data_IF_070439216367
#
_entry.id   IF_070439216367
#
_cell.length_a   1.000
_cell.length_b   1.000
_cell.length_c   1.000
_cell.angle_alpha   90.00
_cell.angle_beta   90.00
_cell.angle_gamma   90.00
#
_symmetry.space_group_name_H-M   'P 1'
#
loop_
_entity.id
_entity.type
_entity.pdbx_description
1 polymer ?
#
# COMPACT_ATOMS: atom_id res chain seq x y z
N UNK A 1 -12.38 -5.35 5.15
CA UNK A 1 -10.98 -5.81 5.43
C UNK A 1 -10.88 -7.58 5.42
N UNK A 2 -10.16 -7.91 4.20
CA UNK A 2 -10.11 -9.61 4.19
C UNK A 2 -8.72 -9.74 4.88
N UNK A 3 -8.47 -10.72 6.15
CA UNK A 3 -7.70 -10.82 6.96
C UNK A 3 -7.07 -12.32 6.83
N UNK A 4 -5.98 -11.89 6.08
CA UNK A 4 -5.22 -13.28 5.74
C UNK A 4 -4.91 -14.44 6.67
N UNK A 5 -5.04 -13.71 7.85
CA UNK A 5 -4.70 -14.70 9.30
C UNK A 5 -6.07 -15.33 9.23
N UNK A 6 -6.99 -14.90 9.12
CA UNK A 6 -8.33 -15.65 8.96
C UNK A 6 -8.66 -16.71 7.80
N UNK A 7 -8.41 -16.06 7.44
CA UNK A 7 -8.17 -16.89 5.49
C UNK A 7 -7.14 -18.15 5.91
N UNK A 8 -5.90 -17.84 6.29
CA UNK A 8 -5.05 -19.29 7.05
C UNK A 8 -5.64 -20.09 7.64
N UNK A 9 -5.95 -19.36 9.15
CA UNK A 9 -6.84 -20.36 10.03
C UNK A 9 -7.92 -21.10 9.43
N UNK A 10 -8.98 -20.30 8.60
CA UNK A 10 -9.58 -20.88 7.54
C UNK A 10 -9.47 -22.23 6.35
N UNK A 11 -8.21 -21.80 5.80
CA UNK A 11 -7.90 -22.62 4.66
C UNK A 11 -6.66 -23.57 4.93
N UNK A 12 -5.73 -23.17 5.35
CA UNK A 12 -4.57 -24.23 5.55
C UNK A 12 -3.90 -23.73 7.40
N UNK A 13 -4.69 -24.62 8.02
CA UNK A 13 -4.32 -23.73 9.40
C UNK A 13 -3.00 -24.49 9.72
N UNK A 14 -2.65 -25.49 8.88
CA UNK A 14 -0.89 -26.08 9.18
C UNK A 14 -0.36 -25.45 8.40
N UNK A 15 -0.46 -24.56 7.61
CA UNK A 15 0.78 -24.16 6.75
C UNK A 15 0.83 -22.73 7.21
N UNK A 16 2.30 -22.33 7.37
CA UNK A 16 2.46 -20.98 7.80
C UNK A 16 2.70 -20.40 5.74
N UNK A 17 1.92 -20.02 5.31
CA UNK A 17 1.84 -19.52 3.83
C UNK A 17 2.88 -18.09 3.90
N UNK A 18 3.03 -17.19 4.98
CA UNK A 18 3.58 -16.29 5.53
C UNK A 18 5.11 -16.42 5.59
N UNK A 19 5.38 -17.96 5.89
CA UNK A 19 6.89 -18.41 6.01
C UNK A 19 7.39 -18.46 4.28
N UNK A 20 6.78 -18.95 3.32
CA UNK A 20 7.54 -18.60 1.69
C UNK A 20 6.99 -17.43 1.19
N UNK A 21 7.36 -16.87 0.72
CA UNK A 21 6.95 -15.11 0.03
C UNK A 21 6.64 -15.58 -1.06
N UNK A 22 7.14 -16.50 -1.67
CA UNK A 22 6.21 -16.76 -3.66
C UNK A 22 5.29 -17.81 -3.56
N UNK A 23 5.10 -18.39 -2.44
CA UNK A 23 3.75 -18.75 -1.97
C UNK A 23 2.57 -18.28 -1.31
N UNK A 24 2.93 -16.26 -0.90
CA UNK A 24 1.93 -15.59 -0.27
C UNK A 24 2.08 -15.19 -1.34
N UNK A 25 2.86 -14.99 -2.30
CA UNK A 25 2.31 -14.14 -4.15
C UNK A 25 1.07 -14.66 -4.64
N UNK A 26 1.83 -15.78 -4.83
CA UNK A 26 0.62 -16.33 -5.51
C UNK A 26 -0.73 -16.56 -5.16
N UNK A 27 -0.82 -16.94 -3.69
CA UNK A 27 -2.19 -17.15 -3.08
C UNK A 27 -2.51 -15.16 -3.38
N UNK A 28 -1.97 -13.96 -3.22
CA UNK A 28 -2.57 -12.96 -3.25
C UNK A 28 -2.73 -12.80 -4.58
N UNK A 29 -2.35 -13.50 -5.82
CA UNK A 29 -2.99 -13.11 -7.10
C UNK A 29 -4.40 -13.60 -7.22
N UNK A 30 -4.50 -14.76 -6.27
CA UNK A 30 -5.85 -15.52 -6.34
C UNK A 30 -6.82 -14.65 -6.04
N UNK A 31 -6.19 -14.23 -4.33
CA UNK A 31 -7.25 -12.66 -3.93
C UNK A 31 -7.57 -12.00 -4.86
N UNK A 32 -7.06 -11.22 -5.24
CA UNK A 32 -7.11 -10.28 -5.99
C UNK A 32 -7.89 -10.52 -7.06
N UNK A 33 -7.99 -11.38 -8.37
CA UNK A 33 -9.10 -11.73 -8.74
C UNK A 33 -10.56 -11.91 -7.77
N UNK A 34 -10.41 -12.74 -6.40
CA UNK A 34 -11.66 -12.52 -6.21
C UNK A 34 -12.47 -11.47 -5.45
N UNK A 35 -11.27 -10.71 -5.40
CA UNK A 35 -11.42 -8.97 -4.49
C UNK A 35 -12.27 -8.30 -5.91
N UNK A 36 -11.57 -8.03 -6.62
CA UNK A 36 -11.69 -7.03 -7.84
C UNK A 36 -13.29 -7.30 -8.94
N UNK A 37 -13.86 -8.97 -8.90
CA UNK A 37 -14.86 -9.45 -8.96
C UNK A 37 -15.90 -8.84 -8.19
N UNK A 38 -15.82 -8.72 -6.78
CA UNK A 38 -16.37 -8.58 -5.84
C UNK A 38 -16.78 -6.56 -5.68
N UNK A 39 -15.82 -6.23 -6.45
CA UNK A 39 -15.81 -4.52 -6.38
C UNK A 39 -16.43 -4.19 -7.77
N UNK A 40 -16.23 -5.20 -8.76
CA UNK A 40 -17.07 -5.30 -9.70
C UNK A 40 -18.78 -5.22 -9.60
N UNK A 41 -19.31 -6.46 -9.39
CA UNK A 41 -20.34 -6.85 -8.73
C UNK A 41 -21.37 -6.24 -7.73
N UNK A 42 -20.28 -5.30 -7.06
CA UNK A 42 -21.40 -4.37 -6.01
C UNK A 42 -22.09 -3.55 -6.55
N UNK A 43 -22.34 -2.85 -7.83
CA UNK A 43 -22.56 -1.95 -8.47
C UNK A 43 -22.92 -0.48 -7.71
N UNK A 44 -21.80 -0.56 -7.01
CA UNK A 44 -22.09 0.25 -5.24
C UNK A 44 -21.44 1.25 -5.98
N UNK A 45 -21.97 2.66 -6.66
CA UNK A 45 -21.41 3.65 -6.61
C UNK A 45 -21.66 4.26 -5.09
N UNK A 46 -21.26 4.08 -3.99
CA UNK A 46 -20.46 4.09 -2.77
C UNK A 46 -18.83 3.88 -2.76
N UNK A 47 -18.15 3.53 -3.72
CA UNK A 47 -16.51 4.49 -3.56
C UNK A 47 -17.03 5.71 -3.81
N UNK A 48 -17.90 6.73 -2.10
CA UNK A 48 -18.00 8.11 -2.50
C UNK A 48 -16.33 8.49 -1.50
N UNK A 49 -15.55 8.60 -2.14
CA UNK A 49 -14.01 8.71 -1.35
C UNK A 49 -12.77 8.59 -2.05
N UNK A 50 -11.63 8.34 -1.21
CA UNK A 50 -9.94 7.85 -1.95
C UNK A 50 -10.36 6.57 -1.71
N UNK A 51 -9.69 5.39 -2.59
CA UNK A 51 -9.84 3.94 -1.70
C UNK A 51 -8.85 3.42 -2.01
N UNK A 52 -7.90 2.36 -1.15
CA UNK A 52 -6.84 2.10 -1.55
C UNK A 52 -7.23 0.56 -2.09
N UNK A 53 -6.52 0.07 -3.06
CA UNK A 53 -6.75 -1.00 -3.38
C UNK A 53 -5.53 -2.46 -3.64
N UNK A 54 -4.97 -3.38 -2.26
CA UNK A 54 -3.79 -4.24 -2.77
C UNK A 54 -3.97 -4.80 -4.21
N UNK A 55 -2.93 -4.58 -4.19
CA UNK A 55 -2.91 -5.78 -6.39
C UNK A 55 -1.59 -6.19 -6.14
N UNK A 56 -1.33 -7.30 -6.68
CA UNK A 56 -0.18 -7.52 -7.38
C UNK A 56 0.19 -6.81 -9.15
N UNK A 57 1.41 -6.80 -9.22
CA UNK A 57 1.57 -6.17 -10.56
C UNK A 57 0.96 -7.22 -11.83
N UNK A 58 0.85 -8.31 -11.88
CA UNK A 58 0.38 -9.38 -12.88
C UNK A 58 -0.95 -8.72 -12.52
N UNK A 59 -2.20 -8.86 -11.93
CA UNK A 59 -2.98 -8.58 -11.60
C UNK A 59 -3.40 -7.36 -12.32
N UNK A 60 -2.53 -6.09 -12.50
CA UNK A 60 -3.07 -5.02 -13.20
C UNK A 60 -3.25 -5.39 -14.63
N UNK A 61 -2.54 -6.45 -15.38
CA UNK A 61 -2.80 -6.82 -17.13
C UNK A 61 -3.36 -7.71 -16.69
N UNK A 62 -4.30 -7.88 -16.04
CA UNK A 62 -5.20 -9.15 -15.67
C UNK A 62 -6.56 -8.76 -16.82
N UNK A 63 -7.24 -9.82 -17.33
CA UNK A 63 -8.83 -9.68 -17.93
C UNK A 63 -9.31 -9.24 -16.69
N UNK A 64 -9.48 -9.58 -15.59
CA UNK A 64 -10.38 -9.25 -14.20
C UNK A 64 -9.78 -7.47 -14.08
N UNK A 65 -8.73 -7.23 -14.07
CA UNK A 65 -8.60 -5.54 -13.85
C UNK A 65 -9.04 -5.01 -15.15
N UNK A 66 -8.88 -5.44 -16.32
CA UNK A 66 -9.75 -4.47 -17.53
C UNK A 66 -11.39 -4.39 -17.12
N UNK A 67 -11.72 -5.68 -16.80
CA UNK A 67 -13.16 -5.95 -16.31
C UNK A 67 -13.49 -4.82 -15.27
N UNK A 68 -12.45 -4.33 -14.27
CA UNK A 68 -12.61 -3.62 -13.16
C UNK A 68 -12.60 -2.16 -13.94
N UNK A 69 -11.52 -2.14 -14.20
CA UNK A 69 -11.60 -0.84 -15.25
C UNK A 69 -12.63 -0.27 -16.40
N UNK A 70 -13.24 -0.98 -16.87
CA UNK A 70 -14.25 -0.22 -17.80
C UNK A 70 -15.85 -0.51 -16.66
N UNK A 71 -15.59 -0.69 -15.51
CA UNK A 71 -17.06 -0.61 -14.93
C UNK A 71 -16.48 1.07 -13.66
N UNK A 72 -15.43 1.52 -13.51
CA UNK A 72 -14.86 2.48 -12.82
C UNK A 72 -15.33 3.66 -13.95
N UNK A 73 -15.87 4.81 -13.07
CA UNK A 73 -16.12 5.92 -14.00
C UNK A 73 -14.66 6.47 -14.55
N UNK A 74 -14.28 7.24 -15.29
CA UNK A 74 -13.03 7.91 -15.55
C UNK A 74 -12.40 9.15 -14.72
N UNK A 75 -13.50 9.87 -14.16
CA UNK A 75 -13.74 11.16 -13.22
C UNK A 75 -13.24 10.53 -11.71
N UNK A 76 -13.45 9.13 -11.32
CA UNK A 76 -13.39 8.85 -10.51
C UNK A 76 -11.79 7.70 -9.83
N UNK A 77 -11.27 7.58 -11.49
CA UNK A 77 -10.07 6.83 -11.48
C UNK A 77 -8.95 7.59 -10.51
N UNK A 78 -8.96 9.20 -10.54
CA UNK A 78 -7.74 9.39 -9.55
C UNK A 78 -8.44 9.66 -8.17
N UNK A 79 -9.01 8.76 -7.43
CA UNK A 79 -9.29 8.67 -6.61
C UNK A 79 -8.82 7.46 -5.94
N UNK A 80 -8.55 6.56 -6.98
CA UNK A 80 -8.18 4.88 -6.27
C UNK A 80 -6.85 5.29 -6.62
N UNK A 81 -6.11 4.14 -5.47
CA UNK A 81 -4.52 4.47 -5.06
C UNK A 81 -4.93 2.59 -5.41
N UNK A 82 -3.87 2.46 -6.04
CA UNK A 82 -3.77 0.96 -6.02
C UNK A 82 -2.14 0.18 -5.46
N UNK A 83 -1.96 0.06 -4.68
CA UNK A 83 -0.95 -0.55 -3.86
C UNK A 83 -0.45 -1.70 -3.53
N UNK A 84 1.01 -1.73 -4.40
CA UNK A 84 1.85 -2.68 -5.05
C UNK A 84 2.96 -3.14 -4.08
N UNK A 85 3.18 -4.24 -3.60
CA UNK A 85 4.30 -4.58 -2.47
C UNK A 85 5.23 -4.76 -3.21
N UNK A 86 6.07 -3.71 -2.50
CA UNK A 86 7.83 -4.26 -2.78
C UNK A 86 8.74 -4.99 -3.79
N UNK A 87 8.36 -6.42 -2.64
CA UNK A 87 8.97 -7.21 -3.97
C UNK A 87 8.10 -7.71 -5.01
N UNK A 88 7.36 -7.53 -5.32
CA UNK A 88 5.94 -7.62 -6.55
C UNK A 88 6.74 -7.11 -7.66
N UNK A 89 7.11 -5.58 -7.11
CA UNK A 89 7.82 -4.38 -8.13
C UNK A 89 9.28 -4.95 -8.59
N UNK A 90 10.01 -4.96 -7.34
CA UNK A 90 11.36 -5.52 -7.46
C UNK A 90 11.83 -6.77 -8.36
N UNK A 91 10.41 -7.99 -8.72
CA UNK A 91 10.85 -9.44 -8.77
C UNK A 91 10.83 -8.66 -10.45
N UNK A 92 10.04 -8.08 -10.89
CA UNK A 92 10.13 -7.98 -12.41
C UNK A 92 9.91 -6.11 -12.69
N UNK A 93 10.75 -5.48 -13.12
CA UNK A 93 10.17 -3.78 -12.81
C UNK A 93 10.10 -3.61 -14.81
N UNK A 94 10.18 -4.48 -15.46
CA UNK A 94 10.00 -4.78 -16.90
C UNK A 94 8.31 -4.22 -16.79
N UNK A 95 7.79 -5.42 -16.28
CA UNK A 95 6.71 -5.39 -16.33
C UNK A 95 5.97 -4.89 -15.36
N UNK A 96 6.40 -4.52 -13.83
CA UNK A 96 6.12 -2.92 -13.61
C UNK A 96 5.40 -1.90 -13.86
N UNK A 97 6.78 -1.49 -15.15
CA UNK A 97 7.08 -0.04 -15.40
C UNK A 97 5.93 -0.22 -16.70
N UNK A 98 5.63 -1.21 -17.43
CA UNK A 98 4.41 -1.52 -18.43
C UNK A 98 2.82 -1.52 -17.40
N UNK A 99 2.45 -2.20 -16.38
CA UNK A 99 1.65 -2.00 -15.88
C UNK A 99 1.33 -0.73 -15.05
N UNK A 100 2.45 -0.22 -14.87
CA UNK A 100 2.46 1.76 -13.85
C UNK A 100 2.39 2.35 -15.02
N UNK A 101 2.28 2.21 -16.12
CA UNK A 101 2.23 3.28 -17.59
C UNK A 101 0.53 3.15 -17.78
N UNK A 102 0.48 1.97 -17.79
CA UNK A 102 -0.94 1.06 -18.50
C UNK A 102 -2.16 1.90 -17.43
N UNK A 103 -1.61 1.79 -16.22
CA UNK A 103 -2.55 2.07 -14.89
C UNK A 103 -2.49 3.56 -14.74
N UNK A 104 -1.49 4.57 -14.82
CA UNK A 104 -1.19 5.94 -14.95
C UNK A 104 -2.38 6.83 -16.10
N UNK A 105 -1.94 5.73 -17.33
CA UNK A 105 -2.61 6.57 -18.63
C UNK A 105 -4.36 6.99 -18.40
N UNK A 106 -4.91 5.39 -17.97
CA UNK A 106 -6.16 5.97 -16.90
C UNK A 106 -6.46 6.53 -15.75
N UNK A 107 -5.46 7.40 -15.33
CA UNK A 107 -5.77 8.17 -14.32
C UNK A 107 -5.47 7.49 -12.51
N UNK A 108 -5.11 6.24 -12.63
CA UNK A 108 -5.26 5.76 -11.14
C UNK A 108 -4.05 5.94 -10.43
N UNK A 109 -3.51 6.34 -9.18
CA UNK A 109 -2.84 6.65 -8.42
C UNK A 109 -2.10 5.32 -8.08
N UNK A 110 -0.56 5.62 -7.94
CA UNK A 110 -0.02 4.40 -7.87
C UNK A 110 0.69 4.40 -6.38
N UNK A 111 1.01 3.35 -5.45
CA UNK A 111 1.50 3.27 -3.88
C UNK A 111 2.46 2.01 -3.77
N UNK A 112 4.04 2.60 -3.74
CA UNK A 112 4.38 1.51 -3.18
C UNK A 112 3.99 0.98 -1.84
N UNK A 113 3.96 -0.53 -1.40
CA UNK A 113 3.93 -0.62 -0.43
C UNK A 113 4.58 -1.56 0.43
N UNK A 114 4.76 -1.79 1.64
CA UNK A 114 5.92 -2.75 2.37
C UNK A 114 7.09 -2.47 2.69
N UNK A 115 7.24 -1.18 1.90
CA UNK A 115 8.78 0.00 2.64
C UNK A 115 9.31 0.08 4.17
N UNK A 116 10.58 -0.80 4.65
CA UNK A 116 10.67 -0.35 5.88
C UNK A 116 12.02 0.76 5.57
N UNK A 117 12.11 1.08 7.00
CA UNK A 117 13.08 2.40 6.90
C UNK A 117 14.41 2.04 6.56
N UNK A 118 14.97 0.57 6.47
CA UNK A 118 16.20 0.25 6.10
C UNK A 118 16.13 0.13 4.90
N UNK A 119 14.88 0.41 4.05
CA UNK A 119 14.65 0.21 2.77
C UNK A 119 14.49 1.49 2.02
N UNK A 120 13.95 2.20 2.45
CA UNK A 120 13.65 3.67 2.12
C UNK A 120 14.68 4.63 1.36
N UNK A 121 15.79 4.68 2.24
CA UNK A 121 17.13 4.86 1.33
C UNK A 121 17.06 4.35 0.01
N UNK A 122 16.97 3.39 -0.38
CA UNK A 122 17.20 2.97 -1.39
C UNK A 122 16.12 2.93 -2.77
N UNK A 123 15.37 3.46 -2.55
CA UNK A 123 13.76 3.58 -3.20
C UNK A 123 13.69 4.72 -3.44
N UNK A 124 14.11 5.30 -4.81
CA UNK A 124 13.58 6.76 -5.58
C UNK A 124 12.43 6.89 -6.22
N UNK A 125 11.38 7.48 -5.19
CA UNK A 125 9.93 7.34 -6.07
C UNK A 125 9.92 8.22 -7.17
N UNK A 126 10.62 9.20 -7.79
CA UNK A 126 10.32 9.70 -8.66
C UNK A 126 10.60 8.92 -10.28
N UNK A 127 12.15 8.41 -9.88
CA UNK A 127 12.55 6.67 -11.22
C UNK A 127 11.46 6.12 -10.87
N UNK A 128 10.62 5.24 -10.07
CA UNK A 128 9.71 4.24 -10.17
C UNK A 128 8.72 4.97 -10.71
N UNK A 129 8.22 6.30 -10.96
CA UNK A 129 7.29 6.99 -11.03
C UNK A 129 5.64 6.71 -10.57
N UNK A 130 6.00 6.57 -9.23
CA UNK A 130 4.82 6.04 -8.74
C UNK A 130 4.62 7.54 -7.33
N UNK A 131 2.96 7.64 -7.38
CA UNK A 131 2.63 8.72 -6.55
C UNK A 131 3.07 8.68 -4.71
N UNK A 132 3.04 8.11 -3.79
CA UNK A 132 3.03 7.72 -3.02
C UNK A 132 4.35 6.16 -2.43
N UNK A 133 4.64 6.69 -1.43
CA UNK A 133 5.26 5.34 -0.19
C UNK A 133 4.61 5.27 0.83
N UNK A 134 4.73 3.79 1.31
CA UNK A 134 3.86 3.57 2.57
C UNK A 134 5.17 2.76 3.27
N UNK A 135 5.70 3.59 4.34
CA UNK A 135 6.37 3.45 5.19
C UNK A 135 6.21 2.28 6.72
N UNK A 136 6.61 1.46 7.11
CA UNK A 136 6.22 -0.10 8.03
C UNK A 136 6.79 1.15 9.64
N UNK A 137 5.91 1.25 10.00
CA UNK A 137 6.52 1.33 11.39
C UNK A 137 7.15 0.61 12.24
N UNK A 138 8.30 0.30 12.92
CA UNK A 138 8.44 -0.50 13.64
C UNK A 138 9.76 0.10 15.02
N UNK A 139 9.02 -0.88 15.75
CA UNK A 139 9.68 -0.31 17.58
C UNK A 139 10.96 0.17 17.40
N UNK A 140 11.83 -0.66 16.96
CA UNK A 140 13.29 -0.14 16.75
C UNK A 140 13.67 0.70 16.42
N UNK A 141 12.75 1.39 15.82
CA UNK A 141 12.87 2.61 14.96
C UNK A 141 12.72 3.76 15.81
N UNK A 142 12.69 4.34 17.20
CA UNK A 142 12.75 4.86 18.52
C UNK A 142 14.11 4.75 19.07
N UNK A 143 14.98 3.61 18.88
CA UNK A 143 16.06 3.41 19.54
C UNK A 143 17.62 3.74 18.56
N UNK A 144 16.96 3.98 17.63
CA UNK A 144 18.28 4.48 16.21
C UNK A 144 18.70 5.93 16.91
N UNK A 145 19.80 5.80 16.74
CA UNK A 145 20.96 7.14 16.55
C UNK A 145 20.44 8.21 15.87
N UNK A 146 20.86 9.12 16.09
CA UNK A 146 20.72 10.56 15.79
C UNK A 146 21.20 10.47 14.11
N UNK A 147 22.30 9.85 13.54
CA UNK A 147 22.33 10.06 12.07
C UNK A 147 21.53 9.18 11.62
N UNK A 148 21.25 7.61 11.68
CA UNK A 148 20.20 6.93 11.19
C UNK A 148 18.84 8.03 10.94
N UNK A 149 18.25 8.82 11.90
CA UNK A 149 17.00 9.50 12.01
C UNK A 149 17.26 10.77 10.89
N UNK A 150 18.24 11.30 11.42
CA UNK A 150 18.97 11.86 10.30
C UNK A 150 18.89 11.76 8.71
N UNK A 151 19.21 10.46 8.26
CA UNK A 151 19.62 9.81 7.10
C UNK A 151 17.85 9.44 6.33
N UNK A 152 17.46 8.86 7.87
CA UNK A 152 15.99 8.63 7.07
C UNK A 152 15.02 9.66 6.79
N UNK A 153 15.01 11.36 7.78
CA UNK A 153 14.72 12.87 7.53
C UNK A 153 14.98 13.09 6.28
N UNK A 154 16.03 12.11 5.70
CA UNK A 154 16.53 12.80 4.58
C UNK A 154 15.86 12.14 3.69
N UNK A 155 15.75 10.96 3.49
CA UNK A 155 15.29 10.06 2.44
C UNK A 155 13.43 10.22 2.55
N UNK A 156 12.89 10.23 3.67
CA UNK A 156 11.42 10.88 3.44
C UNK A 156 11.43 12.52 2.14
N UNK A 157 12.69 13.49 2.72
CA UNK A 157 12.46 14.80 2.10
C UNK A 157 12.74 14.54 0.39
N UNK A 158 13.67 13.05 0.38
CA UNK A 158 13.74 13.17 -0.92
C UNK A 158 12.26 12.01 -1.79
N UNK A 159 12.17 11.52 -0.91
CA UNK A 159 10.58 11.12 -1.19
C UNK A 159 9.41 12.10 -1.67
N UNK A 160 9.60 12.97 -0.79
CA UNK A 160 8.47 13.60 -1.00
C UNK A 160 7.76 13.91 0.44
N UNK A 161 8.03 15.26 2.06
CA UNK A 161 7.02 14.50 2.95
C UNK A 161 6.16 14.51 2.67
N UNK A 162 5.26 14.82 1.92
CA UNK A 162 3.49 14.69 1.99
C UNK A 162 3.23 13.25 0.66
N UNK A 163 3.98 12.54 0.44
CA UNK A 163 4.22 11.40 -0.13
C UNK A 163 4.20 9.96 0.42
N UNK A 164 5.07 10.30 1.54
CA UNK A 164 5.14 9.29 2.44
C UNK A 164 4.40 8.92 3.39
N UNK A 165 3.79 7.76 3.72
CA UNK A 165 2.69 7.44 4.53
C UNK A 165 3.21 5.93 5.74
N UNK A 166 3.28 7.03 7.23
CA UNK A 166 3.48 5.53 7.98
C UNK A 166 2.49 4.83 8.36
N UNK A 167 2.67 3.74 7.99
CA UNK A 167 1.61 2.49 8.05
C UNK A 167 1.95 1.87 9.45
N UNK A 168 1.00 1.00 9.91
CA UNK A 168 0.79 0.07 11.13
C UNK A 168 0.89 1.23 12.39
N UNK A 169 0.70 2.53 12.26
CA UNK A 169 0.40 2.78 13.46
C UNK A 169 -1.00 2.43 14.36
N UNK A 170 -0.21 1.52 15.34
CA UNK A 170 -1.07 1.11 16.12
C UNK A 170 -1.33 1.60 17.63
N UNK A 171 -0.37 3.06 17.47
CA UNK A 171 -0.31 3.83 19.32
C UNK A 171 0.47 4.98 18.79
N UNK A 172 0.38 5.87 20.05
CA UNK A 172 0.71 6.95 19.45
C UNK A 172 2.18 7.23 19.51
N UNK A 173 2.94 6.32 19.86
CA UNK A 173 4.52 6.35 19.81
C UNK A 173 5.07 6.35 18.42
N UNK A 174 4.39 5.42 17.39
CA UNK A 174 4.06 5.69 15.80
C UNK A 174 3.57 7.47 15.08
N UNK A 175 2.80 7.95 15.87
CA UNK A 175 2.56 9.27 15.54
C UNK A 175 3.89 10.40 15.93
N UNK A 176 4.26 9.67 17.15
CA UNK A 176 4.74 11.09 17.40
C UNK A 176 6.50 11.07 16.79
N UNK A 177 7.00 9.71 16.50
CA UNK A 177 8.26 9.28 16.14
C UNK A 177 7.80 9.71 14.79
N UNK A 178 6.71 9.72 13.94
CA UNK A 178 6.48 9.68 12.10
C UNK A 178 6.78 11.31 11.98
N UNK A 179 6.47 12.43 12.85
CA UNK A 179 6.52 13.55 13.20
C UNK A 179 7.24 14.45 13.92
N UNK A 180 8.47 13.23 14.06
CA UNK A 180 10.08 13.83 14.36
C UNK A 180 10.64 13.50 13.48
N UNK A 181 10.31 12.89 12.13
CA UNK A 181 10.93 12.88 11.15
C UNK A 181 10.28 13.42 9.28
N UNK A 182 9.34 14.50 9.33
CA UNK A 182 8.64 15.77 8.90
C UNK A 182 7.47 14.49 8.09
N UNK A 183 7.21 13.10 8.55
CA UNK A 183 6.13 12.53 8.36
C UNK A 183 4.77 13.31 8.31
N UNK A 184 3.51 13.45 7.73
CA UNK A 184 2.37 13.93 7.76
C UNK A 184 1.34 12.89 7.79
N UNK A 185 1.28 11.64 6.90
CA UNK A 185 0.49 11.18 6.22
C UNK A 185 0.40 9.45 7.26
N UNK A 186 -0.34 8.88 8.02
CA UNK A 186 -0.51 7.98 9.10
C UNK A 186 -1.70 6.67 8.65
N UNK A 187 -1.15 5.49 8.66
CA UNK A 187 -2.53 4.72 9.07
C UNK A 187 -2.40 3.47 9.85
N UNK A 188 -3.33 3.02 10.26
CA UNK A 188 -3.17 2.32 11.41
C UNK A 188 -4.28 2.25 12.03
N UNK A 189 -4.88 0.92 13.16
CA UNK A 189 -5.74 0.61 14.05
C UNK A 189 -5.73 2.06 15.05
N UNK A 190 -4.56 2.92 15.44
CA UNK A 190 -4.79 4.05 16.50
C UNK A 190 -5.38 5.01 15.55
N UNK A 191 -4.61 5.35 14.43
CA UNK A 191 -5.40 6.26 13.59
C UNK A 191 -6.94 6.01 13.30
N UNK A 192 -7.32 5.27 13.10
CA UNK A 192 -8.99 4.92 12.74
C UNK A 192 -9.58 5.19 14.19
N UNK A 193 -9.31 4.72 15.08
CA UNK A 193 -9.77 5.01 16.40
C UNK A 193 -10.10 6.58 17.20
N UNK A 194 -8.75 7.32 16.37
CA UNK A 194 -8.62 8.79 16.56
C UNK A 194 -9.66 9.46 15.95
N UNK A 195 -9.43 9.29 14.87
CA UNK A 195 -10.93 9.29 13.70
C UNK A 195 -12.58 9.21 13.81
N UNK A 196 -12.14 8.62 14.42
CA UNK A 196 -13.95 7.46 14.76
C UNK A 196 -14.48 8.64 16.20
N UNK A 197 -13.31 8.62 16.96
CA UNK A 197 -13.54 10.03 18.06
C UNK A 197 -14.04 11.37 17.79
N UNK A 198 -12.91 11.82 16.67
CA UNK A 198 -13.28 13.40 16.13
C UNK A 198 -14.81 13.29 15.39
N UNK A 199 -14.91 11.92 14.83
CA UNK A 199 -16.29 12.10 14.03
C UNK A 199 -17.68 12.12 15.33
N UNK A 200 -17.84 11.78 16.63
CA UNK A 200 -18.54 11.50 17.52
C UNK A 200 -18.60 13.01 18.30
N UNK A 201 -17.99 14.23 18.19
CA UNK A 201 -18.03 15.45 18.92
C UNK A 201 -18.45 16.10 17.84
#
# INVERSE_FOLDING_TARGET
>A
FISIKDLQETLLPDVNVLSNRWLFQHLTEILDRRMLSLLTRSNDASVTGSVSINLNVSTLLSPDFLTFDSNVKAGQRGTIVLELQKIDIFADLGAFFFARDFCRDRGYRICIDGISHLSLPYINRNKLGVDMIKMIWDTDMESMDDEHKTAMRDAVAESGDTRVILCRCDDERAIKFGHGINITMFQGRHVEHLMSERTKK
#
